data_IF_206819270967
#
_entry.id   IF_206819270967
#
_cell.length_a   1.000
_cell.length_b   1.000
_cell.length_c   1.000
_cell.angle_alpha   90.00
_cell.angle_beta   90.00
_cell.angle_gamma   90.00
#
_symmetry.space_group_name_H-M   'P 1'
#
loop_
_entity.id
_entity.type
_entity.pdbx_description
1 polymer ?
#
# COMPACT_ATOMS: atom_id res chain seq x y z
N UNK A 1 -5.30 4.11 -8.26
CA UNK A 1 -5.22 3.95 -6.62
C UNK A 1 -6.02 4.69 -6.45
N UNK A 2 -6.01 5.72 -6.64
CA UNK A 2 -7.11 6.93 -5.42
C UNK A 2 -8.54 6.57 -6.05
N UNK A 3 -8.30 6.29 -7.50
CA UNK A 3 -10.20 6.04 -7.88
C UNK A 3 -10.19 4.20 -7.08
N UNK A 4 -9.48 3.55 -7.79
CA UNK A 4 -9.71 2.25 -6.92
C UNK A 4 -9.91 2.52 -5.21
N UNK A 5 -9.09 3.27 -4.48
CA UNK A 5 -9.29 3.17 -3.30
C UNK A 5 -11.20 4.34 -2.70
N UNK A 6 -11.46 5.33 -3.37
CA UNK A 6 -12.71 6.04 -3.56
C UNK A 6 -14.48 4.86 -3.55
N UNK A 7 -13.89 4.17 -4.67
CA UNK A 7 -15.32 3.34 -4.72
C UNK A 7 -15.84 2.68 -3.46
N UNK A 8 -17.44 2.03 -3.63
CA UNK A 8 -17.53 1.65 -1.94
C UNK A 8 -18.17 0.24 -1.94
N UNK A 9 -18.11 -0.10 -3.61
CA UNK A 9 -18.68 -1.46 -4.03
C UNK A 9 -17.43 -2.47 -4.05
N UNK A 10 -16.48 -2.52 -3.65
CA UNK A 10 -15.48 -3.83 -3.65
C UNK A 10 -15.62 -4.87 -2.79
N UNK A 11 -14.90 -5.83 -3.54
CA UNK A 11 -14.86 -7.37 -2.53
C UNK A 11 -13.82 -7.25 -1.94
N UNK A 12 -12.86 -6.61 -1.72
CA UNK A 12 -11.36 -5.90 -1.46
C UNK A 12 -11.32 -4.69 -0.65
N UNK A 13 -10.24 -4.39 0.00
CA UNK A 13 -9.52 -3.77 0.56
C UNK A 13 -8.30 -3.06 -0.01
N UNK A 14 -8.42 -2.05 0.00
CA UNK A 14 -6.83 -0.79 -0.70
C UNK A 14 -5.91 -0.28 0.88
N UNK A 15 -5.20 -0.88 0.96
CA UNK A 15 -4.32 -0.29 1.88
C UNK A 15 -3.22 0.46 1.17
N UNK A 16 -2.54 1.41 1.43
CA UNK A 16 -1.12 2.01 1.86
C UNK A 16 -0.58 1.53 2.66
N UNK A 17 1.25 1.34 2.92
CA UNK A 17 2.05 1.19 3.69
C UNK A 17 3.07 1.89 3.38
N UNK A 18 3.36 3.03 4.11
CA UNK A 18 4.83 3.45 4.19
C UNK A 18 5.55 3.13 5.38
N UNK A 19 6.88 3.25 5.37
CA UNK A 19 7.92 2.55 6.34
C UNK A 19 8.86 3.98 7.22
N UNK A 20 7.99 4.56 7.95
CA UNK A 20 9.14 5.73 7.88
C UNK A 20 10.38 5.41 8.33
N UNK A 21 11.26 5.94 8.36
CA UNK A 21 12.67 6.10 8.87
C UNK A 21 13.49 4.92 7.88
N UNK A 22 12.36 4.25 6.90
CA UNK A 22 13.42 2.88 6.03
C UNK A 22 13.46 3.45 4.60
N UNK A 23 14.40 3.30 3.99
CA UNK A 23 14.58 3.19 2.66
C UNK A 23 14.52 4.63 2.18
N UNK A 24 15.37 5.53 2.45
CA UNK A 24 15.34 7.17 2.52
C UNK A 24 13.71 7.90 2.70
N UNK A 25 12.72 7.08 3.04
CA UNK A 25 11.64 7.66 3.72
C UNK A 25 11.98 8.79 4.68
N UNK A 26 10.61 10.15 5.22
CA UNK A 26 10.64 10.89 5.98
C UNK A 26 10.84 10.03 7.38
N UNK A 27 10.71 10.68 8.25
CA UNK A 27 10.78 9.95 9.78
C UNK A 27 8.87 10.36 10.02
N UNK A 28 8.32 9.75 11.12
CA UNK A 28 6.99 9.71 11.28
C UNK A 28 6.38 10.70 11.15
N UNK A 29 6.93 11.36 12.03
CA UNK A 29 5.96 13.06 12.31
C UNK A 29 6.32 13.48 10.88
N UNK A 30 7.33 14.17 10.31
CA UNK A 30 7.45 14.56 9.19
C UNK A 30 6.50 14.00 8.18
N UNK A 31 6.69 12.47 8.17
CA UNK A 31 5.77 11.94 6.93
C UNK A 31 4.09 12.08 7.18
N UNK A 32 3.84 12.37 8.72
CA UNK A 32 2.19 12.73 8.67
C UNK A 32 1.95 14.06 8.28
N UNK A 33 2.78 14.82 8.66
CA UNK A 33 2.77 16.37 8.02
C UNK A 33 2.98 16.96 7.20
N UNK A 34 3.79 15.92 6.32
CA UNK A 34 3.15 16.37 4.36
C UNK A 34 2.59 15.23 4.33
N UNK A 35 1.91 14.38 5.04
CA UNK A 35 1.01 13.83 3.92
C UNK A 35 -0.49 14.21 4.20
N UNK A 36 -0.61 15.18 5.51
CA UNK A 36 -1.74 16.20 6.31
C UNK A 36 -1.92 17.17 4.64
N UNK A 37 -0.75 17.33 4.02
CA UNK A 37 -0.79 18.46 3.26
C UNK A 37 -1.15 17.96 1.53
N UNK A 38 -1.43 16.89 1.84
CA UNK A 38 -2.26 16.17 0.25
C UNK A 38 -3.36 15.97 0.47
N UNK A 39 -4.40 16.38 -0.31
CA UNK A 39 -5.81 16.03 -0.47
C UNK A 39 -6.51 14.88 -1.04
N UNK A 40 -5.76 13.69 0.08
CA UNK A 40 -6.44 12.40 -0.54
C UNK A 40 -7.41 11.75 0.55
N UNK A 41 -8.42 11.89 0.25
CA UNK A 41 -9.50 11.43 1.12
C UNK A 41 -9.96 9.90 1.74
N UNK A 42 -9.68 9.12 0.18
CA UNK A 42 -10.34 7.69 0.51
C UNK A 42 -9.61 6.88 0.78
N UNK A 43 -7.72 6.78 1.31
CA UNK A 43 -6.90 6.05 0.96
C UNK A 43 -6.28 5.78 2.74
N UNK A 44 -6.72 4.68 2.68
CA UNK A 44 -6.06 4.52 4.20
C UNK A 44 -4.44 4.00 4.36
N UNK A 45 -3.53 5.02 5.11
CA UNK A 45 -2.09 4.60 4.94
C UNK A 45 -1.94 4.51 6.48
N UNK A 46 -1.52 3.38 6.62
CA UNK A 46 -0.53 2.42 7.53
C UNK A 46 0.96 3.09 7.28
N UNK A 47 1.26 2.69 9.06
CA UNK A 47 3.01 3.45 9.03
C UNK A 47 3.40 2.04 9.72
N UNK A 48 4.65 1.44 8.71
CA UNK A 48 5.19 0.32 9.23
C UNK A 48 6.46 0.83 10.13
N UNK A 49 7.02 1.27 10.97
CA UNK A 49 7.64 2.40 11.86
C UNK A 49 8.64 1.21 11.71
N UNK A 50 8.46 0.20 11.51
CA UNK A 50 9.88 -0.96 12.33
C UNK A 50 10.58 -1.54 10.86
N UNK A 51 9.75 -1.41 9.43
CA UNK A 51 10.43 -2.10 8.45
C UNK A 51 10.08 -3.48 7.78
N UNK A 52 8.96 -3.48 8.97
CA UNK A 52 8.96 -5.62 9.09
C UNK A 52 8.11 -5.72 7.83
N UNK A 53 7.49 -5.05 7.26
CA UNK A 53 6.67 -5.42 5.56
C UNK A 53 7.76 -5.60 4.59
N UNK A 54 9.00 -4.67 4.89
CA UNK A 54 9.88 -4.39 3.43
C UNK A 54 10.72 -5.92 3.47
N UNK A 55 10.75 -6.32 4.80
CA UNK A 55 11.60 -7.47 4.99
C UNK A 55 10.99 -9.17 4.32
N UNK A 56 9.68 -8.98 5.13
CA UNK A 56 8.65 -10.33 4.88
C UNK A 56 8.61 -10.16 3.43
N UNK A 57 7.67 -8.97 2.78
CA UNK A 57 7.51 -8.99 1.84
C UNK A 57 9.12 -8.97 0.63
N UNK A 58 10.47 -8.71 1.33
CA UNK A 58 11.24 -8.43 0.22
C UNK A 58 11.18 -7.62 -0.66
N UNK A 59 10.80 -6.27 -0.18
CA UNK A 59 11.14 -5.23 -1.16
C UNK A 59 11.76 -4.56 -1.69
N UNK A 60 12.34 -4.64 -2.86
CA UNK A 60 13.34 -3.76 -3.66
C UNK A 60 13.69 -2.54 -3.88
N UNK A 61 12.04 -2.59 -4.42
CA UNK A 61 12.40 -0.95 -4.93
C UNK A 61 10.30 -0.80 -4.75
N UNK A 62 10.05 0.97 -4.83
CA UNK A 62 8.86 1.06 -5.10
C UNK A 62 8.36 2.09 -6.33
N UNK A 63 6.81 2.09 -6.70
CA UNK A 63 5.95 1.21 -5.74
C UNK A 63 6.14 -0.40 -5.95
N UNK A 64 5.51 -0.87 -4.70
CA UNK A 64 5.58 -2.48 -4.88
C UNK A 64 4.18 -3.12 -4.19
N UNK A 65 3.31 -4.11 -5.02
CA UNK A 65 2.29 -4.10 -4.24
C UNK A 65 2.02 -5.72 -3.53
N UNK A 66 1.45 -5.62 -2.82
CA UNK A 66 0.88 -7.19 -2.12
C UNK A 66 -0.38 -7.09 -2.48
N UNK A 67 -0.84 -9.13 -2.46
CA UNK A 67 -2.20 -9.25 -2.96
C UNK A 67 -1.98 -10.40 -1.69
N UNK A 68 -3.29 -10.07 -0.74
CA UNK A 68 -3.28 -11.37 0.50
C UNK A 68 -4.57 -11.80 0.16
N UNK A 69 -5.21 -13.31 0.85
CA UNK A 69 -5.96 -13.55 1.03
C UNK A 69 -6.84 -13.00 2.15
N UNK A 70 -7.82 -13.89 2.47
CA UNK A 70 -9.13 -13.52 3.29
C UNK A 70 -8.57 -13.50 4.72
N UNK A 71 -7.52 -14.43 4.74
CA UNK A 71 -6.66 -15.28 5.96
C UNK A 71 -5.52 -14.36 6.59
N UNK A 72 -5.34 -13.11 5.33
CA UNK A 72 -4.02 -12.44 5.44
C UNK A 72 -2.66 -13.37 4.73
N UNK A 73 -2.75 -14.30 4.09
CA UNK A 73 -1.71 -14.84 3.60
C UNK A 73 -1.40 -14.38 2.48
N UNK A 74 -0.17 -14.42 1.94
CA UNK A 74 0.34 -13.88 0.71
C UNK A 74 0.16 -14.65 -0.35
N UNK A 75 -0.61 -14.19 -1.40
CA UNK A 75 -1.20 -14.20 -2.60
C UNK A 75 0.27 -14.43 -3.72
N UNK A 76 0.05 -13.10 -3.73
CA UNK A 76 1.17 -12.37 -4.86
C UNK A 76 1.69 -11.39 -4.56
N UNK A 77 2.97 -10.62 -4.85
CA UNK A 77 3.98 -9.44 -5.16
C UNK A 77 3.92 -8.98 -6.57
N UNK A 78 3.79 -8.01 -6.56
CA UNK A 78 4.14 -7.21 -7.83
C UNK A 78 5.21 -6.01 -7.69
N UNK A 79 6.18 -5.82 -8.45
CA UNK A 79 6.64 -4.69 -8.16
C UNK A 79 6.45 -3.88 -9.40
N UNK A 80 6.56 -2.20 -9.43
CA UNK A 80 6.54 -1.58 -10.28
C UNK A 80 5.08 -0.95 -9.86
N UNK A 81 4.66 -0.15 -10.69
CA UNK A 81 3.51 0.49 -11.07
C UNK A 81 1.73 -0.57 -11.52
N UNK A 82 1.04 -0.50 -10.84
CA UNK A 82 -0.29 -1.30 -11.15
C UNK A 82 -1.58 -0.58 -11.60
N UNK A 83 -1.83 -0.15 -12.53
CA UNK A 83 -3.70 0.45 -12.79
C UNK A 83 -4.25 -0.62 -11.85
N UNK A 84 -5.12 0.49 -11.98
CA UNK A 84 -6.89 -0.05 -11.47
C UNK A 84 -7.45 -1.79 -11.99
N UNK A 85 -7.63 -1.64 -13.67
CA UNK A 85 -7.93 -3.13 -14.10
C UNK A 85 -7.19 -3.95 -13.87
N UNK A 86 -5.56 -3.79 -13.36
CA UNK A 86 -4.48 -5.07 -13.48
C UNK A 86 -5.16 -5.47 -11.29
N UNK A 87 -4.93 -4.45 -10.68
CA UNK A 87 -5.21 -4.52 -9.24
C UNK A 87 -6.79 -5.47 -9.38
N UNK A 88 -7.86 -5.31 -9.86
CA UNK A 88 -9.15 -5.59 -9.66
C UNK A 88 -8.42 -7.37 -10.58
N UNK A 89 -8.16 -7.84 -11.32
CA UNK A 89 -7.70 -9.28 -11.95
C UNK A 89 -7.10 -9.93 -10.41
N UNK A 90 -6.04 -9.32 -10.06
CA UNK A 90 -5.25 -9.48 -9.17
C UNK A 90 -5.89 -10.00 -7.71
N UNK A 91 -7.23 -9.34 -7.39
CA UNK A 91 -7.52 -8.96 -5.85
C UNK A 91 -8.50 -9.80 -5.97
N UNK A 92 -9.20 -10.11 -7.24
CA UNK A 92 -10.86 -10.85 -7.42
C UNK A 92 -9.86 -12.31 -7.39
N UNK A 93 -8.81 -12.64 -8.27
CA UNK A 93 -8.38 -13.82 -8.36
C UNK A 93 -7.82 -14.91 -7.01
#
# INVERSE_FOLDING_TARGET
MIDLSAEKDRNFEVITIVSPDHKGEKDTADFIEWYKGLEYKNITVLLDEKGEIIDKARVRGYPFNLFLDSDLNLKKTVPGHLGAEQIRVFAEK
#
